data_IF_594077244722
#
_entry.id   IF_594077244722
#
_cell.length_a   1.000
_cell.length_b   1.000
_cell.length_c   1.000
_cell.angle_alpha   90.00
_cell.angle_beta   90.00
_cell.angle_gamma   90.00
#
_symmetry.space_group_name_H-M   'P 1'
#
loop_
_entity.id
_entity.type
_entity.pdbx_description
1 polymer ?
#
# COMPACT_ATOMS: atom_id res chain seq x y z
N UNK A 1 -36.61 -4.80 10.05
CA UNK A 1 -35.28 -4.26 9.58
C UNK A 1 -34.81 -2.67 9.69
N UNK A 2 -33.33 -2.41 9.79
CA UNK A 2 -33.08 -1.47 9.53
C UNK A 2 -32.50 -1.49 8.55
N UNK A 3 -32.92 0.22 8.01
CA UNK A 3 -32.27 0.49 6.62
C UNK A 3 -30.77 0.67 6.35
N UNK A 4 -29.86 -0.13 5.90
CA UNK A 4 -28.62 -0.38 6.08
C UNK A 4 -28.45 0.60 4.88
N UNK A 5 -28.46 2.03 5.06
CA UNK A 5 -28.11 3.15 3.63
C UNK A 5 -26.80 2.41 3.92
N UNK A 6 -25.88 1.83 3.13
CA UNK A 6 -24.69 1.56 2.48
C UNK A 6 -23.51 3.29 2.29
N UNK A 7 -23.37 3.47 3.68
CA UNK A 7 -22.07 4.31 3.86
C UNK A 7 -21.05 4.03 2.65
N UNK A 8 -21.38 5.02 1.51
CA UNK A 8 -20.11 5.30 0.65
C UNK A 8 -18.65 5.81 1.47
N UNK A 9 -18.25 4.64 1.24
CA UNK A 9 -16.57 5.39 1.96
C UNK A 9 -16.03 6.15 1.43
N UNK A 10 -15.96 7.33 2.03
CA UNK A 10 -15.05 8.42 1.94
C UNK A 10 -13.60 8.40 2.22
N UNK A 11 -12.63 9.16 1.33
CA UNK A 11 -11.20 9.04 2.15
C UNK A 11 -10.91 9.36 3.71
N UNK A 12 -11.52 11.34 3.07
CA UNK A 12 -12.23 11.91 4.56
C UNK A 12 -12.60 11.40 5.60
N UNK A 13 -13.67 10.55 5.35
CA UNK A 13 -14.34 9.66 6.37
C UNK A 13 -13.11 8.75 7.52
N UNK A 14 -12.46 7.88 6.86
CA UNK A 14 -11.01 6.78 7.13
C UNK A 14 -10.37 7.57 7.73
N UNK A 15 -9.28 8.39 7.17
CA UNK A 15 -8.52 9.17 7.79
C UNK A 15 -8.77 10.51 8.21
N UNK A 16 -8.61 10.39 10.06
CA UNK A 16 -9.30 11.93 10.34
C UNK A 16 -8.40 12.63 10.69
N UNK A 17 -6.90 12.03 10.83
CA UNK A 17 -5.64 12.82 10.84
C UNK A 17 -4.40 12.51 10.64
N UNK A 18 -3.93 13.70 9.73
CA UNK A 18 -2.80 13.04 9.31
C UNK A 18 -1.30 14.09 9.32
N UNK A 19 -0.54 13.67 9.70
CA UNK A 19 1.16 14.47 9.78
C UNK A 19 1.85 14.02 8.98
N UNK A 20 2.74 14.69 7.97
CA UNK A 20 4.45 14.04 7.63
C UNK A 20 5.24 14.79 7.71
N UNK A 21 6.20 14.99 8.13
CA UNK A 21 7.64 15.82 8.68
C UNK A 21 6.42 16.97 9.77
N UNK A 22 5.79 16.51 10.24
CA UNK A 22 5.42 17.72 11.45
C UNK A 22 4.74 18.71 10.94
N UNK A 23 4.21 17.97 9.14
CA UNK A 23 2.91 19.11 8.52
C UNK A 23 1.56 18.41 8.36
N UNK A 24 0.84 18.76 8.38
CA UNK A 24 -0.75 18.55 7.90
C UNK A 24 -0.73 17.79 6.16
N UNK A 25 -0.83 16.32 6.20
CA UNK A 25 -0.84 16.14 4.54
C UNK A 25 -1.87 16.77 3.37
N UNK A 26 -1.03 16.83 2.37
CA UNK A 26 -1.78 17.71 1.32
C UNK A 26 -2.71 16.43 0.81
N UNK A 27 -4.05 16.34 0.45
CA UNK A 27 -4.76 15.53 -0.25
C UNK A 27 -4.21 15.04 -1.52
N UNK A 28 -3.34 16.04 -2.16
CA UNK A 28 -2.40 16.04 -3.56
C UNK A 28 -1.61 13.89 -3.09
N UNK A 29 -1.36 14.29 -2.16
CA UNK A 29 -0.42 12.57 -1.60
C UNK A 29 -1.07 11.58 -1.64
N UNK A 30 -2.25 11.91 -1.55
CA UNK A 30 -2.91 10.02 -1.41
C UNK A 30 -3.34 10.02 -2.73
N UNK A 31 -3.77 8.77 -3.28
CA UNK A 31 -4.41 7.95 -4.30
C UNK A 31 -5.10 7.12 -3.72
N UNK A 32 -6.42 6.34 -4.59
CA UNK A 32 -7.06 5.46 -3.89
C UNK A 32 -7.34 4.40 -4.89
N UNK A 33 -7.16 3.18 -4.84
CA UNK A 33 -7.33 1.70 -5.88
C UNK A 33 -8.46 0.94 -4.58
N UNK A 34 -8.70 0.01 -5.42
CA UNK A 34 -9.64 -0.85 -4.93
C UNK A 34 -9.26 -2.39 -5.36
N UNK A 35 -9.31 -2.89 -3.70
CA UNK A 35 -8.75 -4.74 -3.52
C UNK A 35 -9.87 -5.31 -3.34
N UNK A 36 -10.17 -6.46 -3.98
CA UNK A 36 -10.84 -7.42 -4.08
C UNK A 36 -11.43 -8.03 -2.60
N UNK A 37 -10.57 -8.07 -1.97
CA UNK A 37 -10.11 -8.74 -0.55
C UNK A 37 -10.54 -7.45 0.34
N UNK A 38 -10.17 -6.37 0.47
CA UNK A 38 -9.79 -5.37 1.78
C UNK A 38 -10.71 -4.54 1.19
N UNK A 39 -11.64 -4.55 0.01
CA UNK A 39 -12.22 -3.17 -0.51
C UNK A 39 -10.76 -1.59 -0.82
N UNK A 40 -12.23 -0.60 -0.24
CA UNK A 40 -11.43 0.63 -0.81
C UNK A 40 -9.91 0.74 0.07
N UNK A 41 -8.99 0.61 -0.89
CA UNK A 41 -7.81 1.35 -0.61
C UNK A 41 -7.35 2.59 -0.30
N UNK A 42 -6.71 3.43 0.49
CA UNK A 42 -5.42 4.40 0.55
C UNK A 42 -4.06 4.50 0.74
N UNK A 43 -3.79 5.16 -0.59
CA UNK A 43 -1.85 5.18 -0.23
C UNK A 43 -1.68 6.30 -0.30
N UNK A 44 -0.62 6.48 0.71
CA UNK A 44 0.49 7.67 0.73
C UNK A 44 1.76 8.06 -0.07
N UNK A 45 1.92 8.81 -0.48
CA UNK A 45 2.86 9.42 -1.24
C UNK A 45 3.06 7.75 -2.39
N UNK A 46 2.28 7.96 -3.40
CA UNK A 46 2.51 7.41 -4.50
C UNK A 46 2.91 8.55 -5.80
N UNK A 47 3.69 9.25 -5.61
CA UNK A 47 4.04 10.58 -6.57
C UNK A 47 5.15 9.83 -7.29
N UNK A 48 5.66 10.84 -8.40
CA UNK A 48 7.17 10.92 -8.83
C UNK A 48 7.58 11.80 -7.71
N UNK A 49 6.78 12.99 -7.39
CA UNK A 49 7.56 13.92 -6.31
C UNK A 49 7.33 12.79 -4.68
N UNK A 50 8.42 12.27 -4.54
CA UNK A 50 8.29 11.17 -3.28
C UNK A 50 8.55 11.95 -2.05
N UNK A 51 7.60 12.39 -1.06
CA UNK A 51 8.05 12.82 -0.07
C UNK A 51 9.48 12.09 0.58
N UNK A 52 10.03 12.70 1.61
CA UNK A 52 11.21 12.07 2.17
C UNK A 52 11.33 12.30 3.85
N UNK A 53 11.16 11.70 4.77
CA UNK A 53 11.18 11.98 6.00
C UNK A 53 12.59 12.60 6.13
N UNK A 54 12.72 13.85 6.89
CA UNK A 54 13.45 14.89 7.16
C UNK A 54 14.62 14.17 8.34
N UNK A 55 14.43 13.37 9.34
CA UNK A 55 15.33 13.12 9.95
C UNK A 55 14.84 11.85 10.56
N UNK A 56 15.18 10.74 11.46
CA UNK A 56 14.38 9.90 12.32
C UNK A 56 13.58 10.22 13.11
N UNK A 57 13.12 9.62 13.39
CA UNK A 57 11.67 10.01 14.78
C UNK A 57 10.35 9.62 14.30
N UNK A 58 9.32 9.88 15.27
CA UNK A 58 8.31 9.71 15.27
C UNK A 58 7.59 10.59 14.55
N UNK A 59 7.94 12.22 15.54
CA UNK A 59 7.51 13.58 15.05
C UNK A 59 8.35 13.90 13.23
N UNK A 60 8.79 12.89 12.86
CA UNK A 60 9.52 13.45 11.51
C UNK A 60 8.80 12.37 10.41
N UNK A 61 8.07 11.10 11.37
CA UNK A 61 7.55 10.19 10.31
C UNK A 61 6.04 10.56 9.94
N UNK A 62 4.87 9.27 9.11
CA UNK A 62 4.06 9.39 9.44
C UNK A 62 3.66 8.93 10.26
N UNK A 63 2.34 10.55 10.78
CA UNK A 63 1.34 9.74 12.05
C UNK A 63 -0.42 9.47 11.20
N UNK A 64 -0.87 8.95 11.35
CA UNK A 64 -2.23 8.90 10.87
C UNK A 64 -3.15 8.65 12.06
N UNK A 65 -4.52 9.07 12.34
CA UNK A 65 -5.75 8.69 12.85
C UNK A 65 -6.67 8.30 12.11
N UNK A 66 -7.22 6.96 12.22
CA UNK A 66 -7.97 6.06 11.30
C UNK A 66 -8.71 6.07 12.04
N UNK A 67 -9.91 6.34 11.42
CA UNK A 67 -11.52 5.92 11.49
C UNK A 67 -11.85 4.39 11.08
N UNK A 68 -12.26 4.11 11.96
CA UNK A 68 -12.90 1.86 11.09
C UNK A 68 -14.23 2.15 11.46
N UNK A 69 -15.39 2.22 10.52
CA UNK A 69 -16.91 2.12 10.82
C UNK A 69 -17.10 0.38 10.56
N UNK A 70 -16.42 -0.25 11.83
CA UNK A 70 -16.65 -1.73 11.46
C UNK A 70 -18.37 -2.45 11.08
N UNK A 71 -19.45 -1.76 12.02
CA UNK A 71 -20.48 -1.77 11.11
C UNK A 71 -20.62 -1.67 9.97
N UNK A 72 -20.00 -0.86 9.00
CA UNK A 72 -20.24 -0.82 7.50
C UNK A 72 -19.11 -2.14 6.93
N UNK A 73 -18.55 -3.30 7.32
CA UNK A 73 -17.64 -3.87 7.14
C UNK A 73 -18.95 -4.87 6.49
N UNK A 74 -18.74 -6.05 5.73
CA UNK A 74 -19.37 -7.25 4.64
C UNK A 74 -18.87 -8.39 6.24
N UNK A 75 -20.16 -8.99 6.51
CA UNK A 75 -20.70 -9.83 7.44
C UNK A 75 -19.59 -10.90 7.16
N UNK A 76 -18.85 -11.23 5.92
CA UNK A 76 -17.77 -12.11 5.59
C UNK A 76 -16.52 -11.81 6.50
N UNK A 77 -16.53 -10.61 6.80
CA UNK A 77 -15.47 -10.16 6.93
C UNK A 77 -14.89 -10.29 8.52
N UNK A 78 -14.21 -11.76 8.79
CA UNK A 78 -13.51 -12.63 9.94
C UNK A 78 -12.90 -11.19 10.34
N UNK A 79 -12.13 -10.17 9.87
CA UNK A 79 -11.21 -9.52 10.84
C UNK A 79 -11.34 -8.42 11.18
N UNK A 80 -11.17 -7.51 12.06
CA UNK A 80 -11.35 -6.22 12.02
C UNK A 80 -9.67 -5.45 12.82
N UNK A 81 -10.27 -4.13 11.34
CA UNK A 81 -8.30 -3.39 11.38
C UNK A 81 -8.04 -3.24 10.06
N UNK A 82 -6.64 -2.83 10.34
CA UNK A 82 -6.75 -2.20 8.88
C UNK A 82 -5.51 -2.86 8.64
N UNK A 83 -5.06 -3.40 7.29
CA UNK A 83 -4.41 -4.05 6.51
C UNK A 83 -3.41 -3.15 5.96
N UNK A 84 -2.44 -2.32 6.58
CA UNK A 84 -1.27 -2.18 6.23
C UNK A 84 -0.13 -2.50 5.56
N UNK A 85 0.77 -1.71 4.16
CA UNK A 85 1.51 -2.74 3.31
C UNK A 85 2.29 -1.38 3.05
N UNK A 86 3.64 -1.97 3.11
CA UNK A 86 5.01 -0.40 2.78
C UNK A 86 5.31 -1.28 1.66
N UNK A 87 5.70 -0.27 0.87
CA UNK A 87 6.48 -0.50 -0.65
C UNK A 87 6.83 0.37 -1.14
N UNK A 88 7.75 0.37 -2.42
CA UNK A 88 8.02 1.37 -3.07
C UNK A 88 7.06 2.20 -3.79
N UNK A 89 7.18 3.58 -4.33
CA UNK A 89 6.39 4.59 -4.58
C UNK A 89 5.98 4.64 -5.46
N UNK A 90 6.45 3.39 -7.19
CA UNK A 90 6.47 3.14 -8.28
C UNK A 90 5.87 1.89 -8.47
N UNK A 91 6.04 1.04 -7.01
CA UNK A 91 5.64 -0.43 -7.26
C UNK A 91 4.22 -0.47 -6.48
N UNK A 92 3.24 -1.53 -7.33
CA UNK A 92 1.60 -1.89 -7.20
C UNK A 92 1.79 -2.65 -6.10
N UNK A 93 1.10 -1.84 -5.07
CA UNK A 93 0.26 -2.26 -3.51
C UNK A 93 -0.03 -3.51 -3.29
N UNK A 94 0.55 -4.55 -2.35
CA UNK A 94 -0.19 -5.82 -2.26
C UNK A 94 -0.15 -6.63 -0.96
N UNK A 95 -1.52 -6.19 -0.76
CA UNK A 95 -1.84 -6.36 0.98
C UNK A 95 -1.93 -7.91 1.37
N UNK A 96 -2.32 -8.62 0.32
CA UNK A 96 -2.54 -9.77 0.51
C UNK A 96 -1.32 -10.91 0.75
N UNK A 97 -0.08 -10.36 -0.20
CA UNK A 97 1.39 -11.16 0.22
C UNK A 97 1.97 -9.87 1.47
N UNK A 98 1.80 -8.93 1.80
CA UNK A 98 2.68 -8.11 2.53
C UNK A 98 2.19 -6.85 3.43
N UNK A 99 0.63 -7.38 3.47
CA UNK A 99 0.29 -6.59 4.29
C UNK A 99 0.19 -6.90 6.05
N UNK A 100 0.30 -6.27 6.80
CA UNK A 100 0.41 -6.38 8.35
C UNK A 100 -0.82 -5.57 8.91
N UNK A 101 -1.26 -6.69 9.76
CA UNK A 101 -3.45 -6.16 10.17
C UNK A 101 -2.48 -5.72 11.25
N UNK A 102 -3.15 -4.38 11.53
CA UNK A 102 -3.32 -3.36 13.06
C UNK A 102 -4.78 -3.68 13.54
N UNK A 103 -4.47 -4.18 15.00
CA UNK A 103 -5.65 -3.88 15.00
C UNK A 103 -6.31 -2.55 15.76
N UNK A 104 -7.40 -2.20 15.39
CA UNK A 104 -8.36 -1.35 16.62
C UNK A 104 -7.92 -1.03 18.05
N UNK A 105 -8.06 0.36 17.73
CA UNK A 105 -8.36 0.55 19.69
C UNK A 105 -6.86 0.69 19.97
N UNK A 106 -5.56 0.52 19.94
CA UNK A 106 -4.70 1.18 20.35
C UNK A 106 -3.70 2.05 19.68
N UNK A 107 -3.34 2.19 19.92
CA UNK A 107 -1.44 2.99 18.93
C UNK A 107 -0.92 2.34 18.68
N UNK A 108 -0.57 1.88 17.32
CA UNK A 108 0.64 0.96 16.88
C UNK A 108 1.61 2.06 16.15
N UNK A 109 2.88 1.87 17.01
CA UNK A 109 4.20 2.73 16.26
C UNK A 109 4.96 1.48 15.53
N UNK A 110 5.26 1.84 14.20
CA UNK A 110 5.97 1.20 13.50
C UNK A 110 7.58 1.85 12.79
N UNK A 111 8.64 1.06 13.21
CA UNK A 111 10.02 1.43 13.06
C UNK A 111 10.34 0.63 11.79
N UNK A 112 10.63 1.29 10.82
CA UNK A 112 11.29 1.14 9.07
C UNK A 112 12.91 0.98 9.01
N UNK A 113 13.57 0.09 8.71
CA UNK A 113 14.68 0.08 8.43
C UNK A 113 15.01 -0.41 6.77
N UNK A 114 15.23 0.67 5.74
CA UNK A 114 15.66 0.45 4.45
C UNK A 114 16.97 -0.13 4.12
N UNK A 115 16.52 -1.65 3.83
CA UNK A 115 17.65 -2.18 3.07
C UNK A 115 17.67 -2.02 1.10
N UNK A 116 18.57 -1.60 0.87
CA UNK A 116 18.82 -1.91 -0.96
C UNK A 116 19.97 -3.03 -1.57
N UNK A 117 19.35 -3.77 -2.11
CA UNK A 117 20.44 -4.41 -3.14
C UNK A 117 20.39 -4.17 -3.96
N UNK A 118 21.63 -4.20 -4.52
CA UNK A 118 22.08 -3.57 -6.21
C UNK A 118 22.89 -4.88 -6.36
N UNK A 119 22.34 -5.77 -7.76
CA UNK A 119 22.71 -6.89 -8.04
C UNK A 119 23.04 -6.25 -9.68
N UNK A 120 24.61 -6.75 -9.99
CA UNK A 120 25.00 -6.67 -11.77
C UNK A 120 23.93 -7.95 -12.63
N UNK A 121 24.01 -7.25 -13.99
CA UNK A 121 22.98 -7.72 -15.21
C UNK A 121 24.07 -8.98 -15.16
N UNK A 122 23.40 -9.66 -16.47
CA UNK A 122 24.89 -10.82 -16.95
C UNK A 122 25.99 -9.47 -17.35
N UNK A 123 27.19 -10.12 -17.33
CA UNK A 123 27.71 -11.66 -17.19
C UNK A 123 27.67 -12.86 -16.02
N UNK A 124 27.01 -11.59 -14.82
CA UNK A 124 27.18 -12.46 -13.57
C UNK A 124 26.53 -13.53 -12.99
N UNK A 125 26.94 -14.25 -12.27
CA UNK A 125 26.08 -15.71 -12.19
C UNK A 125 24.52 -15.46 -12.23
N UNK A 126 23.99 -14.70 -11.06
CA UNK A 126 22.70 -14.57 -11.09
C UNK A 126 21.92 -13.62 -12.32
N UNK A 127 22.58 -13.11 -13.06
CA UNK A 127 22.29 -12.85 -14.63
C UNK A 127 20.78 -12.41 -13.97
N UNK A 128 20.96 -11.07 -13.22
CA UNK A 128 19.63 -10.15 -12.91
C UNK A 128 19.31 -9.54 -13.83
N UNK A 129 17.90 -9.89 -13.91
CA UNK A 129 16.90 -8.98 -14.99
C UNK A 129 17.14 -7.31 -14.27
N UNK A 130 17.03 -6.23 -15.24
CA UNK A 130 16.56 -5.30 -14.93
C UNK A 130 15.34 -4.93 -15.91
N UNK A 131 14.43 -4.84 -14.87
CA UNK A 131 13.03 -4.77 -14.94
C UNK A 131 12.50 -3.14 -14.69
N UNK A 132 13.60 -2.04 -15.11
CA UNK A 132 13.65 -1.17 -15.35
C UNK A 132 13.79 -0.57 -16.70
N UNK A 133 14.65 -1.45 -17.11
CA UNK A 133 15.14 -1.08 -18.77
C UNK A 133 14.52 -1.81 -19.55
N UNK A 134 13.94 -2.95 -19.59
CA UNK A 134 12.98 -3.48 -20.65
C UNK A 134 11.54 -2.34 -21.04
N UNK A 135 11.95 -1.49 -21.70
CA UNK A 135 11.13 -0.62 -21.87
C UNK A 135 9.41 -0.91 -22.49
N UNK A 136 9.28 -2.07 -22.72
CA UNK A 136 8.03 -2.83 -22.92
C UNK A 136 6.99 -3.64 -22.55
N UNK A 137 7.42 -3.63 -21.47
CA UNK A 137 6.61 -4.52 -20.20
C UNK A 137 6.36 -3.88 -19.25
N UNK A 138 4.69 -4.25 -18.39
CA UNK A 138 4.17 -4.03 -17.44
C UNK A 138 4.60 -3.86 -16.48
N UNK A 139 5.88 -4.97 -16.63
CA UNK A 139 6.57 -5.23 -15.20
C UNK A 139 7.69 -4.39 -15.15
N UNK A 140 7.65 -3.86 -13.78
CA UNK A 140 8.78 -3.25 -12.71
C UNK A 140 8.74 -3.55 -12.02
N UNK A 141 8.59 -5.05 -11.67
CA UNK A 141 9.39 -5.96 -10.34
C UNK A 141 9.14 -7.74 -10.31
N UNK A 142 9.90 -8.11 -10.09
CA UNK A 142 9.87 -9.67 -9.97
C UNK A 142 8.57 -9.95 -9.57
N UNK A 143 7.83 -9.80 -8.69
CA UNK A 143 6.74 -9.42 -8.19
C UNK A 143 5.35 -9.87 -9.29
N UNK A 144 5.23 -8.88 -9.95
CA UNK A 144 4.65 -8.53 -11.32
C UNK A 144 4.66 -8.79 -12.57
N UNK A 145 5.87 -9.83 -12.59
CA UNK A 145 6.85 -10.29 -13.61
C UNK A 145 5.25 -12.12 -13.35
N UNK A 146 5.56 -12.35 -12.12
CA UNK A 146 5.23 -13.76 -12.08
C UNK A 146 3.51 -13.58 -11.87
N UNK A 147 3.04 -12.41 -11.71
CA UNK A 147 1.46 -12.32 -11.06
C UNK A 147 0.91 -12.24 -13.17
N UNK A 148 1.77 -11.19 -13.62
CA UNK A 148 1.46 -11.00 -15.32
C UNK A 148 1.36 -12.70 -15.88
N UNK A 149 2.41 -13.35 -15.55
CA UNK A 149 2.56 -14.87 -16.43
C UNK A 149 1.35 -15.52 -15.69
N UNK A 150 0.95 -15.69 -14.65
CA UNK A 150 0.01 -16.23 -14.08
C UNK A 150 -1.39 -15.78 -14.64
N UNK A 151 -1.31 -14.66 -14.70
CA UNK A 151 -2.67 -14.53 -14.95
C UNK A 151 -2.85 -14.50 -16.57
N UNK A 152 -1.91 -14.43 -17.64
CA UNK A 152 -1.42 -14.72 -19.31
C UNK A 152 -1.99 -16.44 -19.00
N UNK A 153 -1.87 -17.27 -18.23
CA UNK A 153 -1.49 -18.88 -18.34
C UNK A 153 -3.08 -18.66 -18.09
N UNK A 154 -3.84 -18.46 -17.02
CA UNK A 154 -4.98 -18.83 -16.62
C UNK A 154 -6.14 -17.91 -17.88
N UNK A 155 -5.50 -17.10 -18.66
CA UNK A 155 -6.56 -16.78 -19.89
C UNK A 155 -6.84 -17.73 -20.97
N UNK A 156 -5.63 -18.17 -21.07
CA UNK A 156 -5.16 -19.03 -22.35
C UNK A 156 -6.16 -20.53 -22.03
N UNK A 157 -7.02 -20.51 -20.79
CA UNK A 157 -7.45 -22.08 -20.66
C UNK A 157 -8.73 -21.54 -21.02
#
# INVERSE_FOLDING_TARGET
>A
MKDRSINEFKESTFIKECTFNGKICSKEYFSNFSNLRYGKCVTFNKKTDVLRSSETGIENGLILSLNLEGFAYMESTRTLGVSLTIHDPVAIPTPEEKGYIIPPGYETTISLKQTIFKRLPAPYKDQCADYKARSEEFTRSKGECIRNCVQMRTFDQ
#
